data_IF_273054547588
#
_entry.id   IF_273054547588
#
_cell.length_a   1.000
_cell.length_b   1.000
_cell.length_c   1.000
_cell.angle_alpha   90.00
_cell.angle_beta   90.00
_cell.angle_gamma   90.00
#
_symmetry.space_group_name_H-M   'P 1'
#
loop_
_entity.id
_entity.type
_entity.pdbx_description
1 polymer ?
#
# COMPACT_ATOMS: atom_id res chain seq x y z
N UNK A 1 3.26 -6.71 -26.09
CA UNK A 1 3.87 -6.60 -24.23
C UNK A 1 3.84 -8.45 -24.13
N UNK A 2 3.14 -8.84 -24.57
CA UNK A 2 3.21 -10.53 -23.56
C UNK A 2 4.42 -10.98 -24.28
N UNK A 3 5.08 -10.88 -25.55
CA UNK A 3 6.46 -10.96 -26.01
C UNK A 3 7.83 -10.04 -25.23
N UNK A 4 7.62 -9.42 -24.50
CA UNK A 4 8.64 -8.37 -23.87
C UNK A 4 9.57 -8.62 -23.67
N UNK A 5 10.67 -8.55 -23.73
CA UNK A 5 11.79 -9.29 -22.70
C UNK A 5 11.82 -8.66 -20.87
N UNK A 6 11.67 -7.37 -21.62
CA UNK A 6 11.28 -6.20 -19.75
C UNK A 6 10.45 -5.01 -19.78
N UNK A 7 10.26 -4.31 -18.78
CA UNK A 7 9.07 -3.70 -18.33
C UNK A 7 9.56 -2.67 -19.43
N UNK A 8 10.37 -1.71 -19.76
CA UNK A 8 10.77 -0.62 -20.64
C UNK A 8 9.74 -1.22 -21.79
N UNK A 9 10.00 -2.17 -22.53
CA UNK A 9 9.55 -3.06 -24.05
C UNK A 9 8.16 -3.00 -23.48
N UNK A 10 7.61 -3.64 -22.58
CA UNK A 10 6.12 -3.38 -21.98
C UNK A 10 5.68 -2.09 -22.31
N UNK A 11 6.05 -0.94 -22.11
CA UNK A 11 5.44 0.64 -22.37
C UNK A 11 6.07 0.80 -23.64
N UNK A 12 6.81 -0.08 -24.26
CA UNK A 12 7.72 0.63 -25.60
C UNK A 12 7.81 1.91 -25.56
N UNK A 13 9.13 2.19 -24.28
CA UNK A 13 10.16 2.41 -24.01
C UNK A 13 11.14 2.52 -24.42
N UNK A 14 12.14 3.36 -24.12
CA UNK A 14 13.77 3.06 -24.50
C UNK A 14 13.81 2.83 -22.74
N UNK A 15 15.07 1.63 -22.57
CA UNK A 15 15.55 1.39 -21.46
C UNK A 15 16.20 2.42 -21.23
N UNK A 16 16.11 3.43 -20.94
CA UNK A 16 17.11 4.43 -20.32
C UNK A 16 16.36 4.63 -19.18
N UNK A 17 16.94 5.60 -18.35
CA UNK A 17 16.80 6.54 -16.61
C UNK A 17 15.55 7.34 -17.44
N UNK A 18 14.58 7.33 -16.86
CA UNK A 18 13.32 8.22 -17.32
C UNK A 18 12.91 8.89 -16.13
N UNK A 19 12.96 10.42 -16.00
CA UNK A 19 12.66 10.75 -14.91
C UNK A 19 11.07 11.63 -15.18
N UNK A 20 10.78 12.09 -16.56
CA UNK A 20 9.53 12.44 -17.18
C UNK A 20 8.48 11.13 -17.21
N UNK A 21 8.48 11.65 -15.78
CA UNK A 21 6.80 10.93 -15.28
C UNK A 21 5.62 10.71 -16.63
N UNK A 22 5.50 12.15 -16.97
CA UNK A 22 4.30 12.58 -17.91
C UNK A 22 4.34 11.36 -19.10
N UNK A 23 6.13 11.02 -19.96
CA UNK A 23 6.52 10.11 -20.70
C UNK A 23 5.91 8.74 -20.84
N UNK A 24 6.62 8.84 -19.50
CA UNK A 24 6.32 6.89 -18.66
C UNK A 24 4.53 6.94 -19.15
N UNK A 25 3.64 7.64 -18.17
CA UNK A 25 2.30 7.77 -18.48
C UNK A 25 1.94 7.61 -19.52
N UNK A 26 2.35 8.57 -20.67
CA UNK A 26 1.68 8.74 -22.29
C UNK A 26 1.93 7.46 -22.47
N UNK A 27 2.70 6.57 -22.66
CA UNK A 27 3.00 4.87 -22.63
C UNK A 27 2.20 4.13 -22.15
N UNK A 28 1.78 3.90 -20.58
CA UNK A 28 1.34 2.79 -20.40
C UNK A 28 0.35 3.50 -20.62
N UNK A 29 -0.77 4.28 -20.67
CA UNK A 29 -2.48 4.51 -21.24
C UNK A 29 -2.58 4.07 -22.65
N UNK A 30 -1.53 4.33 -23.69
CA UNK A 30 -1.53 3.79 -24.84
C UNK A 30 -1.44 2.22 -24.93
N UNK A 31 -0.67 1.76 -24.21
CA UNK A 31 -0.62 0.51 -24.06
C UNK A 31 -1.65 -0.28 -23.34
N UNK A 32 -2.08 0.13 -21.90
CA UNK A 32 -3.07 -0.28 -21.83
C UNK A 32 -4.70 -0.63 -21.92
N UNK A 33 -4.85 0.82 -23.19
CA UNK A 33 -6.11 0.75 -23.82
C UNK A 33 -6.45 -0.15 -25.00
N UNK A 34 -5.13 -0.60 -25.59
CA UNK A 34 -4.84 -1.82 -26.48
C UNK A 34 -5.38 -3.29 -25.32
N UNK A 35 -4.89 -3.26 -24.17
CA UNK A 35 -4.94 -4.86 -23.34
C UNK A 35 -5.92 -4.99 -22.51
N UNK A 36 -6.67 -3.42 -22.57
CA UNK A 36 -7.85 -3.84 -21.17
C UNK A 36 -8.71 -5.05 -21.29
N UNK A 37 -9.17 -5.72 -20.54
CA UNK A 37 -9.58 -6.94 -20.32
C UNK A 37 -11.22 -6.50 -21.15
N UNK A 38 -11.86 -5.32 -21.00
CA UNK A 38 -13.01 -5.19 -21.49
C UNK A 38 -13.11 -4.65 -22.62
N UNK A 39 -11.91 -4.04 -23.51
CA UNK A 39 -12.06 -3.94 -24.75
C UNK A 39 -11.15 -4.55 -25.61
N UNK A 40 -10.42 -5.78 -25.03
CA UNK A 40 -9.90 -6.43 -25.64
C UNK A 40 -10.35 -8.10 -25.52
N UNK A 41 -11.19 -8.71 -26.06
CA UNK A 41 -11.78 -10.10 -26.16
C UNK A 41 -10.40 -11.09 -25.79
N UNK A 42 -9.18 -10.95 -26.43
CA UNK A 42 -7.93 -11.97 -26.28
C UNK A 42 -8.36 -12.45 -24.77
N UNK A 43 -7.73 -13.61 -24.86
CA UNK A 43 -7.75 -14.90 -23.45
C UNK A 43 -7.21 -14.76 -22.41
N UNK A 44 -5.45 -13.54 -22.94
CA UNK A 44 -4.71 -12.72 -22.06
C UNK A 44 -4.89 -11.77 -21.90
N UNK A 45 -5.68 -10.67 -21.97
CA UNK A 45 -5.68 -9.43 -21.67
C UNK A 45 -5.54 -9.34 -20.26
N UNK A 46 -6.37 -9.76 -19.77
CA UNK A 46 -6.44 -9.84 -17.80
C UNK A 46 -4.81 -9.55 -17.88
N UNK A 47 -3.93 -10.65 -18.06
CA UNK A 47 -2.27 -10.98 -17.70
C UNK A 47 -1.74 -10.14 -18.19
N UNK A 48 -2.03 -9.06 -19.40
CA UNK A 48 -1.68 -8.33 -20.17
C UNK A 48 -2.14 -7.03 -19.91
N UNK A 49 -2.74 -6.62 -19.60
CA UNK A 49 -2.83 -5.64 -18.25
C UNK A 49 -2.37 -5.41 -16.89
N UNK A 50 -2.48 -6.69 -16.14
CA UNK A 50 -1.45 -6.79 -15.05
C UNK A 50 0.20 -6.33 -15.48
N UNK A 51 0.90 -7.25 -16.47
CA UNK A 51 2.24 -6.92 -17.18
C UNK A 51 2.20 -5.50 -17.12
N UNK A 52 1.15 -4.74 -17.99
CA UNK A 52 1.37 -3.39 -18.22
C UNK A 52 1.65 -2.55 -16.85
N UNK A 53 0.66 -2.88 -15.91
CA UNK A 53 0.59 -2.51 -14.77
C UNK A 53 1.97 -2.50 -14.08
N UNK A 54 2.12 -3.63 -13.75
CA UNK A 54 3.59 -3.62 -13.00
C UNK A 54 4.75 -3.38 -13.49
N UNK A 55 4.90 -3.54 -15.32
CA UNK A 55 5.78 -2.24 -15.85
C UNK A 55 5.76 -0.88 -15.26
N UNK A 56 4.19 -0.48 -15.38
CA UNK A 56 4.30 1.48 -14.77
C UNK A 56 4.84 1.45 -13.72
N UNK A 57 4.71 0.25 -12.41
CA UNK A 57 5.26 0.44 -11.03
C UNK A 57 6.83 0.58 -10.86
N UNK A 58 7.49 -0.43 -11.68
CA UNK A 58 8.87 -0.67 -11.70
C UNK A 58 9.29 0.60 -12.18
N UNK A 59 8.65 0.77 -13.32
CA UNK A 59 9.66 2.28 -14.22
C UNK A 59 9.35 3.43 -13.36
N UNK A 60 8.03 3.66 -13.00
CA UNK A 60 7.47 4.80 -11.90
C UNK A 60 8.39 5.82 -11.05
N UNK A 61 9.01 4.33 -10.40
CA UNK A 61 10.14 4.30 -9.09
C UNK A 61 11.23 4.35 -9.63
N UNK A 62 12.08 5.66 -9.19
CA UNK A 62 13.41 6.39 -9.22
C UNK A 62 14.26 4.71 -8.68
N UNK A 63 14.19 3.85 -7.68
CA UNK A 63 14.74 3.15 -7.37
C UNK A 63 14.80 1.72 -8.12
N UNK A 64 13.54 1.18 -8.18
CA UNK A 64 13.37 0.13 -9.09
C UNK A 64 13.94 0.47 -10.12
N UNK A 65 13.73 1.56 -10.82
CA UNK A 65 13.94 1.84 -12.29
C UNK A 65 15.53 1.82 -12.74
N UNK A 66 16.30 2.33 -11.23
CA UNK A 66 17.87 1.97 -11.55
C UNK A 66 18.31 0.27 -10.96
N UNK A 67 18.17 -0.23 -9.89
CA UNK A 67 17.57 -1.73 -9.95
C UNK A 67 17.57 -2.67 -11.12
N UNK A 68 16.27 -1.94 -11.99
CA UNK A 68 15.79 -2.64 -13.76
C UNK A 68 16.72 -2.77 -14.32
N UNK A 69 17.50 -1.38 -14.68
CA UNK A 69 18.21 -0.85 -15.45
C UNK A 69 19.94 -1.68 -15.21
N UNK A 70 20.18 -1.53 -13.99
CA UNK A 70 21.62 -2.41 -13.68
C UNK A 70 21.22 -3.87 -14.03
N UNK A 71 20.05 -4.51 -13.59
CA UNK A 71 19.79 -5.90 -14.49
C UNK A 71 19.66 -5.96 -15.42
N UNK A 72 19.21 -5.60 -16.47
CA UNK A 72 18.95 -5.31 -17.89
C UNK A 72 20.57 -5.10 -18.70
N UNK A 73 21.64 -4.40 -17.60
CA UNK A 73 22.42 -4.22 -17.97
C UNK A 73 23.57 -5.56 -18.21
N UNK A 74 23.30 -6.15 -16.63
CA UNK A 74 24.23 -7.36 -16.42
C UNK A 74 23.73 -8.54 -17.37
N UNK A 75 22.45 -8.49 -18.43
CA UNK A 75 22.03 -9.49 -19.03
C UNK A 75 22.83 -9.38 -20.50
N UNK A 76 22.91 -7.69 -20.99
CA UNK A 76 23.24 -7.63 -22.17
C UNK A 76 22.06 -7.13 -22.69
N UNK A 77 21.08 -7.00 -22.20
CA UNK A 77 19.53 -6.81 -23.00
C UNK A 77 19.75 -5.07 -23.42
N UNK A 78 20.65 -4.44 -22.57
CA UNK A 78 20.88 -2.93 -22.62
C UNK A 78 22.32 -2.65 -22.87
N UNK A 79 22.77 -1.46 -23.54
CA UNK A 79 23.61 -0.95 -24.01
C UNK A 79 24.11 0.06 -22.74
N UNK A 80 25.22 -0.67 -21.75
CA UNK A 80 25.58 0.29 -20.50
C UNK A 80 26.24 1.50 -20.84
N UNK A 81 26.70 1.89 -22.10
CA UNK A 81 27.40 3.12 -22.97
C UNK A 81 26.31 4.06 -22.74
N UNK A 82 24.99 4.01 -23.76
CA UNK A 82 24.31 4.93 -23.50
C UNK A 82 23.55 5.59 -22.50
N UNK A 83 23.36 4.34 -21.76
CA UNK A 83 22.97 4.75 -19.88
C UNK A 83 23.63 5.73 -19.02
N UNK A 84 25.08 6.00 -19.26
CA UNK A 84 26.15 6.36 -18.62
C UNK A 84 25.83 7.95 -19.15
N UNK A 85 26.02 8.28 -20.79
CA UNK A 85 26.03 9.55 -21.63
C UNK A 85 24.31 9.96 -21.31
N UNK A 86 23.74 9.41 -21.35
CA UNK A 86 22.49 9.89 -20.89
C UNK A 86 22.46 10.28 -19.18
N UNK A 87 23.22 9.91 -18.29
CA UNK A 87 23.06 10.41 -16.92
C UNK A 87 24.46 11.48 -17.16
N UNK A 88 25.43 11.53 -17.85
CA UNK A 88 26.30 12.63 -17.86
C UNK A 88 25.81 13.85 -18.88
N UNK A 89 24.75 13.38 -20.11
CA UNK A 89 24.08 14.55 -20.88
C UNK A 89 23.17 15.48 -19.47
N UNK A 90 22.48 14.60 -18.84
CA UNK A 90 21.96 15.18 -17.57
C UNK A 90 22.31 15.97 -16.59
N UNK A 91 23.74 15.43 -15.68
CA UNK A 91 24.56 16.22 -15.05
C UNK A 91 24.91 17.56 -15.53
N UNK A 92 25.07 17.32 -16.80
CA UNK A 92 25.08 19.07 -17.71
C UNK A 92 24.00 20.00 -17.67
N UNK A 93 22.67 18.94 -18.20
CA UNK A 93 21.66 20.08 -18.39
C UNK A 93 21.17 20.85 -16.92
N UNK A 94 21.14 19.51 -15.81
CA UNK A 94 20.73 20.18 -14.78
C UNK A 94 21.60 21.57 -13.87
N UNK A 95 22.85 21.44 -14.26
CA UNK A 95 23.69 22.47 -13.90
C UNK A 95 23.38 23.67 -15.01
N UNK A 96 22.56 23.44 -15.99
CA UNK A 96 22.11 25.08 -17.03
C UNK A 96 20.52 25.56 -16.39
N UNK A 97 20.23 24.91 -15.95
CA UNK A 97 18.79 25.50 -15.97
C UNK A 97 17.86 25.23 -14.61
N UNK A 98 18.42 26.27 -14.10
CA UNK A 98 17.00 26.90 -13.35
C UNK A 98 16.51 28.19 -13.98
N UNK A 99 15.21 27.79 -13.86
CA UNK A 99 13.71 28.49 -14.07
C UNK A 99 12.67 28.42 -15.02
N UNK A 100 12.00 28.30 -14.26
CA UNK A 100 10.22 28.21 -14.71
C UNK A 100 9.56 28.05 -16.35
N UNK A 101 9.08 27.38 -16.62
CA UNK A 101 7.23 27.34 -17.08
C UNK A 101 6.37 26.55 -17.44
N UNK A 102 5.00 26.43 -17.60
CA UNK A 102 3.99 25.44 -17.32
C UNK A 102 3.67 24.71 -18.96
N UNK A 103 2.89 23.94 -18.52
CA UNK A 103 1.87 23.54 -19.15
C UNK A 103 0.60 22.68 -18.62
N UNK A 104 -0.61 22.79 -19.58
CA UNK A 104 -1.95 22.88 -19.03
C UNK A 104 -2.66 21.93 -19.66
N UNK A 105 -3.63 21.28 -18.90
CA UNK A 105 -4.54 20.20 -19.19
C UNK A 105 -4.24 19.00 -20.29
N UNK A 106 -4.75 17.91 -19.23
CA UNK A 106 -5.11 16.91 -19.72
C UNK A 106 -5.77 15.35 -18.41
N UNK A 107 -5.56 16.33 -17.43
CA UNK A 107 -5.89 15.80 -15.98
C UNK A 107 -6.59 14.69 -15.54
N UNK A 108 -6.02 13.37 -15.41
CA UNK A 108 -5.91 12.68 -14.65
C UNK A 108 -5.90 12.78 -13.13
N UNK A 109 -7.10 12.53 -12.04
CA UNK A 109 -6.81 13.15 -10.63
C UNK A 109 -5.68 13.31 -10.00
N UNK A 110 -4.99 12.30 -10.30
CA UNK A 110 -3.72 11.84 -9.72
C UNK A 110 -2.53 12.23 -10.10
N UNK A 111 -2.53 13.14 -11.41
CA UNK A 111 -1.87 14.78 -11.67
C UNK A 111 -1.55 15.61 -10.87
N UNK A 112 -2.96 16.06 -10.37
CA UNK A 112 -2.83 17.05 -9.56
C UNK A 112 -3.49 16.86 -8.28
N UNK A 113 -2.88 15.46 -7.95
CA UNK A 113 -3.50 14.96 -6.55
C UNK A 113 -2.45 15.22 -5.53
N UNK A 114 -2.55 16.30 -4.22
CA UNK A 114 -1.83 16.51 -3.37
C UNK A 114 -1.10 15.24 -2.61
N UNK A 115 0.27 15.64 -2.37
CA UNK A 115 1.28 14.42 -1.68
C UNK A 115 0.17 13.33 -1.11
N UNK A 116 -0.55 13.50 -0.10
CA UNK A 116 -1.38 13.25 0.57
C UNK A 116 -2.11 12.28 0.13
N UNK A 117 -2.94 12.13 -1.08
CA UNK A 117 -3.72 11.88 -1.78
C UNK A 117 -2.69 10.54 -2.39
N UNK A 118 -1.49 10.72 -3.04
CA UNK A 118 -0.47 9.56 -3.50
C UNK A 118 -0.12 8.77 -2.20
N UNK A 119 0.04 9.10 -0.99
CA UNK A 119 0.39 8.04 -0.14
C UNK A 119 -0.68 7.47 -0.01
N UNK A 120 -2.09 8.26 0.40
CA UNK A 120 -2.84 6.91 0.45
C UNK A 120 -3.10 6.00 -0.41
N UNK A 121 -3.08 6.20 -1.53
CA UNK A 121 -3.33 5.43 -2.82
C UNK A 121 -2.43 4.41 -2.71
N UNK A 122 -1.09 4.62 -2.13
CA UNK A 122 0.34 3.63 -2.11
C UNK A 122 -0.22 2.45 -0.58
N UNK A 123 -0.76 3.47 0.59
CA UNK A 123 -0.32 2.76 1.44
C UNK A 123 -2.18 1.69 1.27
N UNK A 124 -3.28 2.23 0.68
CA UNK A 124 -4.34 1.59 0.48
C UNK A 124 -3.44 0.07 -0.68
N UNK A 125 -3.15 0.25 -1.67
CA UNK A 125 -2.05 -0.68 -2.37
C UNK A 125 -1.70 -1.76 -1.67
N UNK A 126 -1.01 -1.65 -0.54
CA UNK A 126 0.07 -1.93 0.27
C UNK A 126 -0.97 -2.85 0.98
N UNK A 127 -1.91 -2.38 1.93
CA UNK A 127 -3.27 -2.61 2.22
C UNK A 127 -3.47 -3.75 1.90
N UNK A 128 -4.07 -3.85 0.43
CA UNK A 128 -4.55 -4.67 0.23
C UNK A 128 -3.64 -5.83 -0.42
N UNK A 129 -2.55 -5.75 -0.82
CA UNK A 129 -1.83 -7.20 -0.58
C UNK A 129 -2.05 -7.63 0.40
N UNK A 130 -1.07 -6.85 1.91
CA UNK A 130 -1.30 -7.59 3.10
C UNK A 130 -3.04 -8.39 3.44
N UNK A 131 -4.00 -7.63 3.33
CA UNK A 131 -5.18 -8.43 3.61
C UNK A 131 -4.98 -9.82 2.84
N UNK A 132 -4.66 -9.95 1.55
CA UNK A 132 -5.09 -10.88 0.56
C UNK A 132 -4.01 -12.16 1.26
N UNK A 133 -2.56 -11.67 1.62
CA UNK A 133 -1.74 -12.16 2.24
C UNK A 133 -2.27 -12.81 3.45
N UNK A 134 -3.05 -12.20 4.40
CA UNK A 134 -3.77 -12.47 5.33
C UNK A 134 -4.41 -13.58 5.16
N UNK A 135 -5.79 -13.20 4.05
CA UNK A 135 -7.17 -13.97 3.95
C UNK A 135 -6.65 -15.57 3.44
N UNK A 136 -4.92 -15.59 2.69
CA UNK A 136 -4.66 -17.05 1.90
C UNK A 136 -4.04 -17.23 3.65
N UNK A 137 -3.30 -16.85 4.55
CA UNK A 137 -2.44 -16.95 6.00
C UNK A 137 -3.48 -17.88 6.77
N UNK A 138 -4.55 -17.17 7.17
CA UNK A 138 -5.69 -17.06 8.59
C UNK A 138 -7.27 -17.23 8.05
N UNK A 139 -7.70 -17.56 6.84
CA UNK A 139 -8.75 -17.54 5.84
C UNK A 139 -9.04 -18.94 6.21
N UNK A 140 -9.03 -19.67 7.08
CA UNK A 140 -9.53 -21.44 6.72
C UNK A 140 -10.60 -21.43 7.82
N UNK A 141 -11.28 -20.78 7.85
CA UNK A 141 -12.71 -20.12 8.21
C UNK A 141 -13.28 -20.59 10.15
N UNK A 142 -11.52 -20.64 10.58
CA UNK A 142 -11.58 -20.19 12.00
C UNK A 142 -11.67 -19.06 12.12
N UNK A 143 -12.69 -18.38 13.13
CA UNK A 143 -13.13 -16.89 13.84
C UNK A 143 -14.31 -16.78 12.48
N UNK A 144 -14.85 -15.57 13.09
CA UNK A 144 -16.05 -14.81 12.55
C UNK A 144 -15.99 -14.36 11.21
N UNK A 145 -16.23 -13.51 10.53
CA UNK A 145 -16.52 -12.91 9.49
C UNK A 145 -15.77 -11.49 9.79
N UNK A 146 -14.39 -11.02 9.64
CA UNK A 146 -13.90 -9.78 8.97
C UNK A 146 -15.03 -8.64 8.51
N UNK A 147 -15.46 -9.10 7.28
CA UNK A 147 -16.84 -8.15 6.44
C UNK A 147 -17.84 -7.81 7.64
N UNK A 148 -18.03 -8.62 8.77
CA UNK A 148 -19.13 -8.23 9.67
C UNK A 148 -18.74 -6.89 10.68
N UNK A 149 -17.05 -6.68 10.46
CA UNK A 149 -16.38 -5.60 11.25
C UNK A 149 -17.15 -4.30 10.92
N UNK A 150 -17.48 -3.57 11.65
CA UNK A 150 -18.13 -2.13 11.29
C UNK A 150 -16.85 -0.66 11.88
N UNK A 151 -16.98 -0.19 10.87
CA UNK A 151 -16.17 1.18 10.98
C UNK A 151 -16.96 1.92 12.49
N UNK A 152 -16.09 2.72 12.35
CA UNK A 152 -16.47 3.88 13.98
C UNK A 152 -15.83 5.31 13.17
N UNK A 153 -16.39 6.13 13.57
CA UNK A 153 -16.17 7.30 13.34
C UNK A 153 -15.26 8.08 13.98
N UNK A 154 -14.04 8.97 13.76
CA UNK A 154 -13.31 9.73 14.53
C UNK A 154 -13.88 10.44 15.96
N UNK A 155 -14.67 11.12 15.63
CA UNK A 155 -15.39 11.61 16.84
C UNK A 155 -15.55 11.12 17.73
N UNK A 156 -16.79 10.11 17.67
CA UNK A 156 -17.15 8.78 17.96
C UNK A 156 -16.41 8.28 18.93
N UNK A 157 -14.71 7.41 18.45
CA UNK A 157 -14.01 6.87 18.65
C UNK A 157 -13.26 8.35 20.22
N UNK A 158 -12.84 9.08 19.78
CA UNK A 158 -12.65 10.29 20.53
C UNK A 158 -13.38 10.32 21.94
N UNK A 159 -14.29 10.45 21.95
CA UNK A 159 -15.48 10.46 23.09
C UNK A 159 -15.25 9.15 23.97
N UNK A 160 -15.33 8.26 23.44
CA UNK A 160 -14.74 6.80 23.58
C UNK A 160 -13.64 6.68 24.22
N UNK A 161 -13.06 6.79 23.53
CA UNK A 161 -11.39 7.01 24.21
C UNK A 161 -10.64 7.58 25.60
N UNK A 162 -11.53 9.11 25.83
CA UNK A 162 -11.82 10.48 26.40
C UNK A 162 -12.00 9.04 27.63
N UNK A 163 -13.40 8.24 27.29
CA UNK A 163 -13.83 7.59 28.50
C UNK A 163 -13.24 6.23 29.15
N UNK A 164 -12.01 6.11 28.22
CA UNK A 164 -11.31 4.80 28.54
C UNK A 164 -12.14 3.57 28.08
N UNK A 165 -13.33 3.73 27.38
CA UNK A 165 -14.23 2.53 26.60
C UNK A 165 -13.72 1.84 25.71
N UNK A 166 -12.38 2.25 25.36
CA UNK A 166 -11.94 1.39 24.38
C UNK A 166 -10.32 1.26 24.24
N UNK A 167 -9.75 0.29 23.44
CA UNK A 167 -8.75 -0.24 23.43
C UNK A 167 -8.31 0.37 21.95
N UNK A 168 -7.38 1.11 21.63
CA UNK A 168 -6.60 1.38 20.61
C UNK A 168 -5.80 0.79 20.41
N UNK A 169 -5.80 -0.32 19.21
CA UNK A 169 -4.50 -0.83 18.32
C UNK A 169 -4.03 -0.08 17.02
N UNK A 170 -3.07 -0.01 17.03
CA UNK A 170 -1.94 1.01 15.81
C UNK A 170 -1.42 -0.47 15.25
N UNK A 171 -1.55 -0.44 13.97
CA UNK A 171 -1.03 -1.84 13.20
C UNK A 171 -0.03 -1.04 12.39
N UNK A 172 0.88 0.39 12.05
CA UNK A 172 1.66 0.90 11.33
C UNK A 172 2.93 0.64 12.34
N UNK A 173 3.94 0.65 11.09
CA UNK A 173 5.10 -0.02 11.57
C UNK A 173 5.56 1.49 12.48
N UNK A 174 6.90 0.64 13.61
CA UNK A 174 7.33 1.21 14.53
C UNK A 174 7.59 2.65 14.32
N UNK A 175 8.30 2.59 12.95
CA UNK A 175 8.56 3.97 13.02
C UNK A 175 7.33 5.15 12.78
N UNK A 176 5.82 5.00 12.00
CA UNK A 176 5.43 5.79 11.79
C UNK A 176 4.50 5.90 13.39
N UNK A 177 4.52 4.74 13.91
CA UNK A 177 4.12 4.84 15.53
C UNK A 177 4.58 6.24 16.36
N UNK A 178 5.89 5.95 16.22
CA UNK A 178 7.07 6.50 16.71
C UNK A 178 7.24 8.08 16.55
N UNK A 179 6.55 8.88 15.09
CA UNK A 179 6.24 9.55 14.55
C UNK A 179 4.75 10.20 14.81
N UNK A 180 3.87 9.69 15.18
CA UNK A 180 2.84 10.40 16.12
C UNK A 180 1.66 9.34 16.25
N UNK A 181 0.88 9.07 17.47
CA UNK A 181 -0.09 8.04 17.31
C UNK A 181 -1.01 8.51 18.40
N UNK A 182 -2.24 8.39 18.15
CA UNK A 182 -2.37 7.49 19.63
C UNK A 182 -3.04 7.37 20.97
N UNK A 183 -2.96 8.77 22.23
CA UNK A 183 -2.02 8.34 23.45
C UNK A 183 -2.46 6.99 24.14
N UNK A 184 -1.96 6.01 24.43
CA UNK A 184 -2.28 4.93 25.11
C UNK A 184 -2.61 3.74 24.05
N UNK A 185 -2.20 4.07 22.50
CA UNK A 185 -2.49 3.05 21.40
C UNK A 185 -1.48 1.91 21.80
N UNK A 186 -1.85 0.30 21.60
CA UNK A 186 -1.28 -0.06 20.87
C UNK A 186 -0.04 -0.49 20.17
N UNK A 187 0.68 0.06 19.97
CA UNK A 187 1.23 -0.56 18.71
C UNK A 187 1.54 -2.30 18.32
N UNK A 188 1.17 -2.87 17.22
CA UNK A 188 0.70 -4.05 17.01
C UNK A 188 1.12 -4.24 15.41
N UNK A 189 2.54 -3.50 14.74
CA UNK A 189 2.62 -4.05 13.54
C UNK A 189 2.26 -4.83 12.43
N UNK A 190 1.31 -4.75 11.81
CA UNK A 190 1.24 -5.65 11.14
C UNK A 190 2.40 -6.90 10.34
N UNK A 191 3.47 -6.22 9.67
CA UNK A 191 4.35 -7.01 9.29
C UNK A 191 4.76 -7.97 10.42
N UNK A 192 5.10 -7.38 11.74
CA UNK A 192 5.47 -8.17 12.86
C UNK A 192 4.61 -9.56 13.59
N UNK A 193 3.40 -9.35 13.19
CA UNK A 193 2.18 -10.02 13.34
C UNK A 193 2.11 -11.43 12.07
N UNK A 194 2.84 -10.80 10.58
CA UNK A 194 3.00 -12.20 9.77
C UNK A 194 4.01 -12.79 9.72
N UNK A 195 4.99 -12.56 10.47
CA UNK A 195 6.33 -12.85 10.70
C UNK A 195 6.67 -13.76 11.83
N UNK A 196 5.75 -13.11 13.07
CA UNK A 196 5.98 -14.00 14.32
C UNK A 196 4.46 -14.54 14.87
N UNK A 197 3.35 -13.82 14.08
CA UNK A 197 2.17 -14.19 14.61
C UNK A 197 2.03 -13.42 16.02
N UNK A 198 0.52 -13.58 16.25
CA UNK A 198 -0.12 -12.19 17.01
C UNK A 198 0.18 -12.13 18.22
N UNK A 199 0.58 -14.21 18.91
CA UNK A 199 0.51 -13.76 20.35
C UNK A 199 1.82 -13.06 20.95
N UNK A 200 2.97 -13.54 19.92
CA UNK A 200 4.45 -13.02 20.10
C UNK A 200 4.78 -11.76 20.30
N UNK A 201 3.86 -11.18 19.19
CA UNK A 201 3.94 -9.56 19.11
C UNK A 201 2.94 -9.12 20.33
N UNK A 202 1.83 -9.47 20.67
CA UNK A 202 0.98 -8.80 21.72
C UNK A 202 1.59 -8.73 23.00
N UNK A 203 2.44 -10.02 23.33
CA UNK A 203 2.58 -10.34 24.79
C UNK A 203 1.33 -11.06 25.47
N UNK A 204 1.64 -11.62 26.42
CA UNK A 204 0.89 -12.07 27.55
C UNK A 204 0.16 -11.08 28.42
N UNK A 205 0.50 -10.38 29.09
CA UNK A 205 -0.06 -9.31 29.87
C UNK A 205 -0.81 -8.41 28.95
N UNK A 206 -0.58 -7.72 27.37
CA UNK A 206 -1.73 -7.45 27.29
C UNK A 206 -3.21 -8.19 26.04
N UNK A 207 -2.49 -9.49 25.97
CA UNK A 207 -3.69 -10.97 26.02
C UNK A 207 -4.31 -10.96 27.43
N UNK A 208 -4.04 -10.74 28.30
CA UNK A 208 -4.58 -10.75 29.50
C UNK A 208 -5.45 -10.07 29.70
N UNK A 209 -4.75 -8.52 29.74
CA UNK A 209 -5.96 -7.47 29.34
C UNK A 209 -6.96 -7.40 28.61
N UNK A 210 -6.50 -7.62 27.00
CA UNK A 210 -7.73 -7.60 26.55
C UNK A 210 -8.51 -8.98 26.19
N UNK A 211 -8.46 -9.78 27.02
CA UNK A 211 -9.28 -11.22 26.79
C UNK A 211 -9.74 -11.32 28.41
N UNK A 212 -9.64 -10.59 29.50
CA UNK A 212 -9.75 -10.52 30.81
C UNK A 212 -10.57 -9.39 31.80
N UNK A 213 -9.34 -8.70 31.67
CA UNK A 213 -9.97 -6.87 32.08
C UNK A 213 -10.42 -5.99 31.79
N UNK A 214 -10.29 -6.13 29.88
CA UNK A 214 -10.73 -5.16 29.52
C UNK A 214 -11.89 -5.52 28.35
N UNK A 215 -11.87 -6.91 29.05
CA UNK A 215 -13.09 -7.71 28.13
C UNK A 215 -14.54 -6.89 27.62
N UNK A 216 -14.62 -6.05 28.45
CA UNK A 216 -15.87 -5.55 27.27
C UNK A 216 -15.98 -3.99 26.88
N UNK A 217 -14.84 -3.37 26.81
CA UNK A 217 -14.47 -2.44 26.21
C UNK A 217 -13.83 -2.75 24.60
N UNK A 218 -14.00 -2.00 23.74
CA UNK A 218 -14.58 -2.14 21.88
C UNK A 218 -12.31 -2.10 22.01
N UNK A 219 -12.38 -2.99 20.63
CA UNK A 219 -11.23 -2.85 20.06
C UNK A 219 -11.14 -2.04 18.88
N UNK A 220 -10.39 -1.12 18.68
CA UNK A 220 -10.21 -0.29 17.91
C UNK A 220 -8.94 0.12 17.28
N UNK A 221 -9.28 -0.39 15.69
CA UNK A 221 -7.77 -0.98 14.75
C UNK A 221 -7.58 0.16 14.07
N UNK A 222 -6.26 0.68 14.12
CA UNK A 222 -6.47 1.64 12.45
C UNK A 222 -5.16 1.57 12.25
N UNK A 223 -4.55 1.96 10.72
CA UNK A 223 -3.50 2.44 9.81
C UNK A 223 -3.82 3.67 9.84
N UNK A 224 -2.87 4.21 8.85
CA UNK A 224 -2.27 5.37 8.62
C UNK A 224 -3.56 5.86 8.10
N UNK A 225 -4.01 4.69 6.54
CA UNK A 225 -5.47 5.41 6.38
C UNK A 225 -6.44 4.16 6.28
N UNK A 226 -7.83 4.02 5.89
CA UNK A 226 -8.23 3.21 6.20
C UNK A 226 -9.28 2.83 4.96
N UNK A 227 -8.97 2.10 3.79
CA UNK A 227 -9.54 1.36 2.57
C UNK A 227 -10.22 0.53 3.23
N UNK A 228 -11.30 -0.03 1.67
CA UNK A 228 -12.10 -1.49 2.53
C UNK A 228 -10.84 -2.38 2.69
N UNK A 229 -10.15 -2.74 1.83
CA UNK A 229 -8.88 -3.56 1.93
C UNK A 229 -7.55 -2.55 2.96
N UNK A 230 -7.03 -2.57 3.71
CA UNK A 230 -6.21 -2.45 4.29
C UNK A 230 -5.51 -3.04 5.22
N UNK A 231 -4.30 -2.30 6.04
CA UNK A 231 -3.74 -2.82 6.90
C UNK A 231 -4.35 -3.39 8.27
N UNK A 232 -5.01 -3.00 8.62
CA UNK A 232 -6.14 -2.44 9.69
C UNK A 232 -7.08 -3.77 9.55
N UNK A 233 -7.92 -4.47 7.99
CA UNK A 233 -8.37 -4.91 7.79
C UNK A 233 -7.70 -6.53 8.08
N UNK A 234 -6.59 -6.52 7.71
CA UNK A 234 -5.50 -7.87 7.51
C UNK A 234 -5.20 -7.88 9.04
N UNK A 235 -5.45 -7.06 9.98
CA UNK A 235 -4.68 -7.31 10.89
C UNK A 235 -6.16 -8.01 12.09
N UNK A 236 -7.20 -7.35 11.69
CA UNK A 236 -8.75 -7.85 12.02
C UNK A 236 -8.69 -9.74 11.86
N UNK A 237 -8.64 -10.08 10.46
CA UNK A 237 -8.46 -11.56 10.88
C UNK A 237 -7.80 -12.22 11.02
N UNK A 238 -6.07 -11.70 11.91
CA UNK A 238 -5.80 -12.35 12.61
C UNK A 238 -6.16 -12.25 13.90
N UNK A 239 -6.90 -10.78 14.34
CA UNK A 239 -7.47 -11.25 15.57
C UNK A 239 -8.66 -11.90 16.04
N UNK A 240 -9.65 -12.21 15.07
CA UNK A 240 -10.61 -12.61 14.77
C UNK A 240 -10.40 -14.20 14.92
N UNK A 241 -9.44 -14.96 14.31
CA UNK A 241 -9.23 -16.35 14.11
C UNK A 241 -8.35 -17.11 15.93
N UNK A 242 -7.33 -16.16 16.33
CA UNK A 242 -7.04 -16.15 17.16
C UNK A 242 -7.48 -16.03 18.52
N UNK A 243 -8.73 -15.25 18.72
CA UNK A 243 -9.75 -14.83 19.49
C UNK A 243 -10.66 -15.33 19.47
N UNK A 244 -11.16 -16.80 18.54
CA UNK A 244 -12.26 -16.73 17.56
C UNK A 244 -13.46 -17.40 18.52
N UNK A 245 -12.90 -17.94 20.28
CA UNK A 245 -13.39 -18.49 20.99
C UNK A 245 -14.23 -17.35 22.41
N UNK A 246 -13.46 -15.65 21.88
CA UNK A 246 -12.80 -14.95 23.31
C UNK A 246 -13.26 -13.20 22.18
N UNK A 247 -13.19 -13.25 21.42
CA UNK A 247 -13.23 -11.80 20.48
C UNK A 247 -13.99 -11.44 19.25
N UNK A 248 -15.79 -11.72 19.60
CA UNK A 248 -16.39 -11.52 19.01
C UNK A 248 -16.49 -10.11 17.59
N UNK A 249 -16.97 -9.97 16.57
CA UNK A 249 -16.82 -8.91 15.51
C UNK A 249 -17.39 -7.94 15.86
N UNK A 250 -18.43 -8.33 16.89
CA UNK A 250 -18.92 -7.47 17.33
C UNK A 250 -18.62 -6.06 18.64
N UNK A 251 -17.08 -7.05 18.99
CA UNK A 251 -16.16 -6.28 19.97
C UNK A 251 -15.22 -4.96 19.29
N UNK A 252 -14.93 -5.43 18.15
CA UNK A 252 -13.89 -4.93 17.33
C UNK A 252 -14.75 -3.75 16.54
N UNK A 253 -13.73 -3.04 15.53
CA UNK A 253 -14.47 -1.93 15.02
C UNK A 253 -12.59 -1.10 14.21
N UNK A 254 -13.13 -0.63 13.29
CA UNK A 254 -11.89 -0.30 12.27
C UNK A 254 -12.37 1.05 12.20
N UNK A 255 -11.39 1.99 12.45
CA UNK A 255 -11.15 3.54 13.07
C UNK A 255 -11.15 3.96 11.28
N UNK A 256 -12.85 4.56 10.64
CA UNK A 256 -13.01 5.37 9.57
C UNK A 256 -11.66 6.53 9.27
N UNK A 257 -10.81 6.53 8.29
CA UNK A 257 -10.04 7.32 7.86
C UNK A 257 -8.66 7.13 8.65
N UNK A 258 -8.70 6.03 9.48
CA UNK A 258 -7.55 5.79 10.10
C UNK A 258 -6.67 6.71 10.43
N UNK A 259 -5.38 6.70 11.05
CA UNK A 259 -4.88 8.44 12.03
C UNK A 259 -4.86 9.52 11.49
N UNK A 260 -4.71 9.41 9.91
CA UNK A 260 -5.07 10.89 9.30
C UNK A 260 -6.13 11.65 9.29
N UNK A 261 -7.32 11.34 10.31
CA UNK A 261 -8.35 11.38 10.12
C UNK A 261 -8.66 11.71 11.94
N UNK A 262 -7.99 10.54 12.70
CA UNK A 262 -7.57 10.99 14.38
C UNK A 262 -6.55 12.71 14.74
N UNK A 263 -6.17 12.84 13.84
CA UNK A 263 -5.69 14.01 13.89
C UNK A 263 -6.20 15.40 13.54
#
# INVERSE_FOLDING_TARGET
>A
VMAAAHEFEVLGLPALPLEDFALIRKHFRRVSVEVHPDKCSHPQALNAFRRVYGALERIADPLLQRLLLSSLRSRGLVDGEAIRQHEEERWESLAADTLDEENENGDAWWQQAPLHKLRAAAEESLGARLDAAAAALVGDGVGDDVDEIRWIGARKALCLHAAQQLIMIDCREPEEFAAGAVSGAWNIPLQFVQSYGLVQVLGMDRIHELLSERRNQLVVIYSNTSAPFSRCRALCRWMLRAGHASLPTARIRRLRGGFAAWE
#
